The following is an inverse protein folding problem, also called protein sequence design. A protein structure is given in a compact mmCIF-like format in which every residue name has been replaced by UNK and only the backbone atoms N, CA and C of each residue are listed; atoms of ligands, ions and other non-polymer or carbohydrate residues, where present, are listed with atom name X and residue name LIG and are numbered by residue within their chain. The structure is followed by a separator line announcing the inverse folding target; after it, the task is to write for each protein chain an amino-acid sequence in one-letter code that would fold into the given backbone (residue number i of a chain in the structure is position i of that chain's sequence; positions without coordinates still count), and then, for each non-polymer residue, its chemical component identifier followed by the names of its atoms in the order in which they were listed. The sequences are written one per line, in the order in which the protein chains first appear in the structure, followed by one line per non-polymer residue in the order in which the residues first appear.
data_IF_037243947714
#
_entry.id   IF_037243947714
#
_cell.length_a   1.000
_cell.length_b   1.000
_cell.length_c   1.000
_cell.angle_alpha   90.00
_cell.angle_beta   90.00
_cell.angle_gamma   90.00
#
_symmetry.space_group_name_H-M   'P 1'
#
loop_
_entity.id
_entity.type
_entity.pdbx_description
1 polymer ?
#
# COMPACT_ATOMS: atom_id res chain seq x y z
N UNK A 1 0.15 13.00 12.11
CA UNK A 1 1.27 12.41 11.86
C UNK A 1 1.39 11.74 10.32
N UNK A 2 2.55 11.66 10.73
CA UNK A 2 3.37 11.94 8.95
C UNK A 2 4.02 10.04 9.08
N UNK A 3 3.06 9.35 8.00
CA UNK A 3 4.25 7.79 7.68
C UNK A 3 4.27 7.41 6.41
N UNK A 4 5.30 6.81 6.39
CA UNK A 4 5.76 6.59 4.93
C UNK A 4 5.96 5.18 4.87
N UNK A 5 4.82 4.58 4.27
CA UNK A 5 4.43 2.79 3.88
C UNK A 5 5.67 2.43 2.04
N UNK A 6 6.69 1.78 2.92
CA UNK A 6 7.01 1.33 1.25
C UNK A 6 6.19 -0.03 0.88
N UNK A 7 6.30 0.00 -0.54
CA UNK A 7 5.50 -1.07 -1.05
C UNK A 7 6.61 -1.36 -2.05
N UNK A 8 6.24 -2.83 -2.94
CA UNK A 8 6.94 -2.67 -4.22
C UNK A 8 6.50 -3.76 -4.97
N UNK A 9 6.28 -3.55 -6.45
CA UNK A 9 5.57 -4.81 -7.53
C UNK A 9 5.68 -6.57 -6.89
N UNK A 10 4.71 -7.13 -7.01
CA UNK A 10 4.93 -8.47 -7.38
C UNK A 10 6.26 -9.00 -7.70
N UNK A 11 6.69 -10.47 -7.77
CA UNK A 11 7.98 -10.77 -8.07
C UNK A 11 7.33 -12.46 -8.35
N UNK A 12 8.77 -13.32 -8.93
CA UNK A 12 8.42 -14.65 -9.08
C UNK A 12 8.46 -14.94 -7.93
N UNK A 13 9.40 -14.79 -7.09
CA UNK A 13 9.15 -15.25 -5.64
C UNK A 13 8.02 -15.12 -4.88
N UNK A 14 7.22 -14.50 -5.06
CA UNK A 14 5.82 -13.90 -4.50
C UNK A 14 4.94 -14.67 -4.67
N UNK A 15 5.36 -15.46 -5.81
CA UNK A 15 3.73 -16.40 -6.64
C UNK A 15 3.77 -17.50 -5.04
N UNK A 16 2.15 -18.06 -4.91
CA UNK A 16 1.93 -18.81 -4.16
C UNK A 16 0.61 -19.33 -4.03
N UNK A 17 -0.38 -20.10 -3.61
CA UNK A 17 -1.78 -20.59 -3.92
C UNK A 17 -2.48 -19.42 -3.70
N UNK A 18 -2.28 -18.35 -2.95
CA UNK A 18 -3.12 -17.29 -2.99
C UNK A 18 -2.94 -16.03 -4.09
N UNK A 19 -1.73 -16.39 -4.85
CA UNK A 19 -1.48 -15.27 -6.17
C UNK A 19 -0.68 -16.44 -7.11
N UNK A 20 -1.38 -17.28 -8.00
CA UNK A 20 -0.74 -18.36 -8.43
C UNK A 20 -0.33 -17.89 -9.67
N UNK A 21 -1.10 -16.71 -10.20
CA UNK A 21 -0.37 -15.63 -11.21
C UNK A 21 -0.07 -14.76 -11.41
N UNK A 22 0.93 -14.02 -10.98
CA UNK A 22 1.54 -13.04 -10.65
C UNK A 22 1.50 -12.28 -11.98
N UNK A 23 0.77 -10.87 -11.87
CA UNK A 23 1.27 -9.58 -12.72
C UNK A 23 2.16 -8.94 -12.25
N UNK A 24 3.17 -8.75 -13.32
CA UNK A 24 4.52 -8.40 -13.26
C UNK A 24 4.96 -7.06 -14.78
N UNK A 25 3.76 -6.82 -14.62
CA UNK A 25 3.59 -5.59 -15.48
C UNK A 25 3.60 -4.06 -15.10
N UNK A 26 4.58 -3.59 -14.92
CA UNK A 26 4.98 -2.18 -14.15
C UNK A 26 4.13 -0.86 -14.29
N UNK A 27 2.86 -0.78 -15.57
CA UNK A 27 1.97 -0.20 -15.73
C UNK A 27 0.69 -0.74 -14.80
N UNK A 28 1.01 -1.54 -14.51
CA UNK A 28 -0.06 -2.44 -14.08
C UNK A 28 -0.70 -1.78 -12.73
N UNK A 29 1.05 -2.47 -12.23
CA UNK A 29 1.41 -2.33 -10.63
C UNK A 29 1.36 -0.82 -10.42
N UNK A 30 1.86 0.34 -11.28
CA UNK A 30 1.58 1.78 -10.64
C UNK A 30 0.16 1.76 -11.00
N UNK A 31 -1.01 1.89 -12.06
CA UNK A 31 -2.34 1.94 -11.70
C UNK A 31 -3.01 1.00 -10.31
N UNK A 32 -2.56 -0.27 -9.78
CA UNK A 32 -3.02 -0.85 -8.81
C UNK A 32 -2.58 0.17 -7.38
N UNK A 33 -1.43 0.59 -7.34
CA UNK A 33 -0.34 1.85 -6.22
C UNK A 33 -1.57 2.85 -6.31
N UNK A 34 -1.67 3.21 -7.08
CA UNK A 34 -2.60 4.90 -7.14
C UNK A 34 -4.09 4.21 -6.82
N UNK A 35 -4.55 2.99 -7.23
CA UNK A 35 -5.86 2.76 -6.49
C UNK A 35 -6.11 2.89 -5.07
N UNK A 36 -4.40 2.06 -4.37
CA UNK A 36 -4.32 1.51 -2.94
C UNK A 36 -4.43 2.33 -2.77
N UNK A 37 -3.14 4.03 -2.92
CA UNK A 37 -3.28 5.32 -2.63
C UNK A 37 -4.88 5.75 -1.82
N UNK A 38 -5.29 5.97 -3.33
CA UNK A 38 -6.81 6.64 -2.99
C UNK A 38 -7.97 6.06 -2.27
N UNK A 39 -7.38 4.78 -2.14
CA UNK A 39 -8.36 3.72 -1.01
C UNK A 39 -7.86 4.35 0.66
N UNK A 40 -6.96 3.98 0.82
CA UNK A 40 -6.47 4.95 2.15
C UNK A 40 -6.45 6.33 2.56
N UNK A 41 -6.28 7.11 1.60
CA UNK A 41 -6.88 8.57 1.29
C UNK A 41 -8.13 8.08 2.09
N UNK A 42 -9.09 7.53 1.39
CA UNK A 42 -10.93 7.44 2.07
C UNK A 42 -10.66 7.11 3.15
N UNK A 43 -9.60 6.48 4.02
CA UNK A 43 -9.80 6.36 5.32
C UNK A 43 -10.46 7.91 6.12
N UNK A 44 -11.45 7.21 7.51
CA UNK A 44 -11.55 8.29 8.60
C UNK A 44 -10.21 8.66 8.96
N UNK A 45 -10.17 9.23 9.61
CA UNK A 45 -8.79 10.24 10.26
C UNK A 45 -7.70 10.31 9.10
N UNK A 46 -7.27 9.98 8.17
CA UNK A 46 -6.87 10.35 7.19
C UNK A 46 -6.58 11.81 6.47
N UNK A 47 -5.89 12.74 6.73
CA UNK A 47 -5.87 13.70 5.93
C UNK A 47 -5.36 14.12 4.72
N UNK A 48 -4.07 13.17 4.19
CA UNK A 48 -3.73 13.88 2.73
C UNK A 48 -3.11 12.42 2.86
N UNK A 49 -2.94 11.89 1.60
CA UNK A 49 -1.98 10.72 0.58
C UNK A 49 -1.21 11.09 -0.17
N UNK A 50 -0.17 11.17 -0.46
CA UNK A 50 0.70 11.10 -1.99
C UNK A 50 1.59 9.79 -2.69
N UNK A 51 1.63 9.53 -3.07
CA UNK A 51 2.11 8.25 -3.81
C UNK A 51 3.65 9.06 -4.63
N UNK A 52 4.35 8.18 -4.32
CA UNK A 52 6.10 8.49 -5.29
C UNK A 52 6.60 7.24 -4.92
N UNK A 53 7.36 6.94 -6.16
CA UNK A 53 8.39 6.09 -6.34
C UNK A 53 8.40 5.05 -5.26
N UNK A 54 7.00 3.83 -5.16
CA UNK A 54 6.94 2.68 -4.22
C UNK A 54 7.09 3.10 -2.96
N UNK A 55 6.57 4.03 -2.97
CA UNK A 55 6.31 4.40 -1.25
C UNK A 55 4.89 5.29 -1.26
N UNK A 56 3.89 5.27 0.00
CA UNK A 56 2.70 5.81 0.25
C UNK A 56 3.01 6.63 1.17
N UNK A 57 3.18 7.81 1.32
CA UNK A 57 3.07 8.84 2.80
C UNK A 57 1.85 9.22 3.05
N UNK A 58 1.69 9.47 4.28
CA UNK A 58 0.26 9.22 4.75
C UNK A 58 0.37 10.36 5.92
N UNK A 59 -0.70 11.60 5.67
CA UNK A 59 -0.67 12.23 7.04
C UNK A 59 -2.18 11.77 8.18
N UNK A 60 -2.18 11.88 8.97
CA UNK A 60 -3.24 10.90 9.48
C UNK A 60 -3.24 11.52 11.37
N UNK A 61 -4.41 11.52 11.62
CA UNK A 61 -4.58 11.32 13.29
C UNK A 61 -4.29 10.18 13.58
N UNK A 62 -4.06 8.65 12.98
CA UNK A 62 -4.24 7.54 13.60
C UNK A 62 -3.11 7.06 13.88
N UNK A 63 -2.91 6.35 14.84
CA UNK A 63 -1.59 6.04 15.20
C UNK A 63 -1.15 4.58 14.81
N UNK A 64 0.20 4.64 14.42
CA UNK A 64 0.98 3.52 13.03
C UNK A 64 -0.17 1.96 13.75
N UNK A 65 -0.50 1.81 14.37
CA UNK A 65 -0.89 0.27 15.12
C UNK A 65 -2.89 0.31 13.98
N UNK A 66 -3.39 1.53 14.43
CA UNK A 66 -4.98 2.12 13.85
C UNK A 66 -4.86 1.82 13.05
N UNK A 67 -3.28 3.02 11.78
CA UNK A 67 -3.60 2.60 10.55
C UNK A 67 -3.14 1.44 10.00
N UNK A 68 -2.35 0.59 10.50
CA UNK A 68 -2.06 -0.79 9.79
C UNK A 68 -3.01 -1.62 9.81
N UNK A 69 -4.55 -1.40 10.64
CA UNK A 69 -5.09 -2.28 11.05
C UNK A 69 -6.16 -1.69 10.11
N UNK A 70 -6.63 -0.75 9.76
CA UNK A 70 -7.53 0.30 8.84
C UNK A 70 -6.93 -0.50 7.34
N UNK A 71 -5.55 -0.79 7.14
CA UNK A 71 -5.07 -0.65 6.04
C UNK A 71 -5.31 -2.29 5.27
N UNK A 72 -5.29 -3.25 6.16
CA UNK A 72 -4.98 -4.50 6.07
C UNK A 72 -5.88 -5.31 5.04
N UNK A 73 -7.58 -4.49 4.78
CA UNK A 73 -8.08 -4.99 3.56
C UNK A 73 -7.49 -4.62 2.22
N UNK A 74 -7.15 -3.43 2.37
CA UNK A 74 -6.62 -2.91 1.05
C UNK A 74 -5.65 -3.59 0.49
N UNK A 75 -4.73 -3.76 1.15
CA UNK A 75 -3.44 -4.59 0.47
C UNK A 75 -3.81 -5.68 0.41
N UNK A 76 -4.68 -6.97 0.97
CA UNK A 76 -5.54 -8.29 0.80
C UNK A 76 -6.17 -8.25 -0.72
N UNK A 77 -6.74 -6.92 -1.00
CA UNK A 77 -7.38 -6.73 -2.39
C UNK A 77 -6.44 -6.82 -3.41
N UNK A 78 -5.06 -5.70 -2.92
CA UNK A 78 -4.02 -5.44 -3.69
C UNK A 78 -2.93 -6.30 -4.09
N UNK A 79 -3.03 -7.76 -2.87
CA UNK A 79 -2.01 -9.29 -3.12
C UNK A 79 -1.17 -9.16 -3.95
N UNK A 80 -2.38 -9.53 -5.41
CA UNK A 80 -0.88 -9.72 -6.23
C UNK A 80 -0.42 -8.84 -7.27
N UNK A 81 -0.24 -7.62 -6.59
CA UNK A 81 -0.20 -6.60 -7.66
C UNK A 81 1.30 -5.62 -6.70
N UNK A 82 0.28 -5.00 -5.59
CA UNK A 82 1.12 -4.41 -4.72
C UNK A 82 1.80 -5.06 -3.14
N UNK A 83 2.73 -4.93 -3.22
CA UNK A 83 3.54 -6.04 -2.13
C UNK A 83 4.28 -4.75 -0.70
N UNK A 84 3.61 -5.17 0.48
CA UNK A 84 3.39 -4.42 1.61
C UNK A 84 4.88 -4.63 1.72
N UNK A 85 5.91 -3.70 2.27
CA UNK A 85 7.38 -4.06 2.82
C UNK A 85 7.72 -3.62 4.33
N UNK A 86 7.19 -2.30 4.01
CA UNK A 86 7.67 -1.05 5.82
C UNK A 86 6.50 -0.43 5.74
N UNK A 87 6.49 0.24 7.51
CA UNK A 87 5.66 1.32 7.63
C UNK A 87 6.59 2.26 8.44
N UNK A 88 7.11 3.36 8.04
CA UNK A 88 7.90 4.36 9.28
C UNK A 88 7.15 5.34 9.42
N UNK A 89 7.71 5.43 10.70
CA UNK A 89 6.68 7.59 10.95
C UNK A 89 8.05 8.45 10.73
N UNK A 90 7.75 9.71 10.02
CA UNK A 90 8.39 10.78 9.52
C UNK A 90 8.00 11.61 10.80
N UNK A 91 9.00 12.48 11.35
CA UNK A 91 9.07 13.70 11.67
C UNK A 91 8.53 14.51 11.23
#
# INVERSE_FOLDING_TARGET
MKYVITVRPLTENDLSRDCPYGNFDLDDYEFHLKSLASDIENLDEVNSVSDSNNQICVDTALSKQELLEKMKPFFSREFCYVRYVSIESRA
#
